data_IF_355584439493
#
_entry.id   IF_355584439493
#
_cell.length_a   1.000
_cell.length_b   1.000
_cell.length_c   1.000
_cell.angle_alpha   90.00
_cell.angle_beta   90.00
_cell.angle_gamma   90.00
#
_symmetry.space_group_name_H-M   'P 1'
#
loop_
_entity.id
_entity.type
_entity.pdbx_description
1 polymer ?
#
# COMPACT_ATOMS: atom_id res chain seq x y z
N UNK A 1 -9.90 9.96 8.44
CA UNK A 1 -8.56 10.16 8.16
C UNK A 1 -8.61 9.59 7.18
N UNK A 2 -7.01 10.08 6.12
CA UNK A 2 -6.93 9.21 5.15
C UNK A 2 -6.18 8.42 5.41
N UNK A 3 -6.60 7.35 4.62
CA UNK A 3 -6.03 5.70 4.98
C UNK A 3 -5.55 5.33 3.56
N UNK A 4 -4.21 4.30 3.63
CA UNK A 4 -3.55 3.22 2.49
C UNK A 4 -4.89 2.30 1.85
N UNK A 5 -5.13 2.52 0.76
CA UNK A 5 -6.30 1.61 0.27
C UNK A 5 -5.69 0.15 -0.13
N UNK A 6 -6.21 -0.46 0.76
CA UNK A 6 -5.14 -2.19 0.86
C UNK A 6 -6.22 -2.87 -0.55
N UNK A 7 -7.00 -2.36 -0.90
CA UNK A 7 -7.26 -3.68 -2.17
C UNK A 7 -6.19 -2.94 -3.42
N UNK A 8 -5.52 -1.46 -3.56
CA UNK A 8 -4.75 -1.06 -4.05
C UNK A 8 -3.01 -1.80 -4.23
N UNK A 9 -2.80 -1.42 -3.22
CA UNK A 9 -1.83 -2.60 -2.27
C UNK A 9 -1.72 -3.99 -3.18
N UNK A 10 -3.13 -4.77 -2.73
CA UNK A 10 -2.69 -6.29 -3.33
C UNK A 10 -2.99 -5.98 -4.79
N UNK A 11 -3.98 -5.26 -5.21
CA UNK A 11 -3.60 -5.10 -6.99
C UNK A 11 -2.10 -5.18 -7.36
N UNK A 12 -1.38 -4.03 -6.57
CA UNK A 12 0.03 -3.73 -6.69
C UNK A 12 1.15 -4.82 -6.75
N UNK A 13 1.03 -5.53 -5.28
CA UNK A 13 1.16 -7.23 -5.06
C UNK A 13 1.26 -7.88 -6.49
N UNK A 14 -0.05 -8.31 -6.67
CA UNK A 14 -0.41 -9.13 -7.82
C UNK A 14 0.11 -8.54 -9.74
N UNK A 15 0.25 -7.19 -9.91
CA UNK A 15 0.84 -6.89 -10.54
C UNK A 15 2.27 -6.91 -10.83
N UNK A 16 2.96 -7.09 -9.71
CA UNK A 16 4.42 -7.21 -9.48
C UNK A 16 5.36 -9.08 -9.27
N UNK A 17 3.83 -9.69 -9.22
CA UNK A 17 3.91 -11.40 -8.36
C UNK A 17 4.27 -11.09 -7.16
N UNK A 18 4.49 -10.21 -6.51
CA UNK A 18 4.78 -10.00 -4.89
C UNK A 18 3.81 -10.80 -4.01
N UNK A 19 4.23 -11.90 -3.18
CA UNK A 19 3.21 -12.45 -2.24
C UNK A 19 3.57 -12.22 -1.21
N UNK A 20 4.12 -11.40 -0.25
CA UNK A 20 4.42 -11.04 0.68
C UNK A 20 4.83 -9.35 1.04
N UNK A 21 5.09 -8.87 2.57
CA UNK A 21 5.54 -7.70 2.72
C UNK A 21 7.15 -7.82 2.87
N UNK A 22 7.69 -9.12 2.92
CA UNK A 22 8.89 -9.33 2.43
C UNK A 22 9.36 -9.05 1.00
N UNK A 23 8.71 -9.43 0.08
CA UNK A 23 9.04 -9.55 -1.29
C UNK A 23 8.83 -7.89 -1.46
N UNK A 24 7.42 -7.11 -0.87
CA UNK A 24 8.07 -5.68 -1.55
C UNK A 24 8.96 -5.21 -1.13
N UNK A 25 9.77 -5.36 0.16
CA UNK A 25 10.79 -4.95 0.88
C UNK A 25 12.05 -4.91 -0.13
N UNK A 26 11.79 -6.94 -1.01
CA UNK A 26 13.01 -6.16 -1.96
C UNK A 26 13.03 -5.83 -2.80
N UNK A 27 11.64 -5.71 -3.50
CA UNK A 27 11.69 -4.30 -4.53
C UNK A 27 11.54 -3.41 -4.46
N UNK A 28 11.36 -2.73 -3.28
CA UNK A 28 11.39 -1.43 -2.82
C UNK A 28 12.71 -1.05 -1.81
N UNK A 29 13.08 0.00 -2.03
CA UNK A 29 14.01 0.67 -1.07
C UNK A 29 13.76 0.44 0.58
N UNK A 30 12.41 0.15 0.64
CA UNK A 30 11.77 0.19 2.36
C UNK A 30 12.05 -0.92 2.80
N UNK A 31 12.13 -0.83 4.10
CA UNK A 31 12.33 -2.29 4.90
C UNK A 31 10.76 -2.98 5.35
N UNK A 32 11.05 -3.79 5.77
CA UNK A 32 9.90 -5.23 5.51
C UNK A 32 9.27 -4.59 6.87
N UNK A 33 9.92 -3.65 7.76
CA UNK A 33 9.16 -3.59 8.81
C UNK A 33 8.47 -2.32 8.84
N UNK A 34 8.57 -1.24 7.82
CA UNK A 34 8.22 -0.43 7.17
C UNK A 34 6.43 -0.58 6.35
N UNK A 35 6.70 -1.61 5.80
CA UNK A 35 5.58 -2.37 5.25
C UNK A 35 4.50 -3.23 5.93
N UNK A 36 5.25 -3.65 6.89
CA UNK A 36 4.38 -4.11 8.40
C UNK A 36 3.52 -3.49 8.88
N UNK A 37 4.14 -2.36 9.21
CA UNK A 37 3.63 -0.93 9.73
C UNK A 37 2.62 -0.24 9.04
N UNK A 38 2.88 -0.12 7.73
CA UNK A 38 1.95 0.61 6.53
C UNK A 38 1.19 0.17 6.14
N UNK A 39 1.05 -1.74 5.97
CA UNK A 39 -0.31 -1.96 6.01
C UNK A 39 -1.50 -2.46 7.27
N UNK A 40 -0.59 -2.27 8.09
CA UNK A 40 -1.27 -3.09 9.45
C UNK A 40 -2.01 -2.04 9.88
N UNK A 41 -1.45 -0.64 10.06
CA UNK A 41 -1.72 0.83 10.30
C UNK A 41 -2.48 1.46 9.15
N UNK A 42 -2.59 1.13 8.22
CA UNK A 42 -2.98 1.82 7.01
C UNK A 42 -2.69 3.33 6.84
N UNK A 43 -1.07 3.39 7.48
CA UNK A 43 -0.81 4.74 7.74
C UNK A 43 -0.35 5.65 6.63
N UNK A 44 -0.42 6.40 5.68
CA UNK A 44 0.03 7.28 4.47
C UNK A 44 1.46 7.56 4.79
N UNK A 45 3.06 7.28 4.28
CA UNK A 45 3.84 7.94 4.23
C UNK A 45 4.32 8.34 2.59
N UNK A 46 5.00 9.56 2.56
CA UNK A 46 5.67 9.54 1.42
C UNK A 46 6.26 8.76 0.86
N UNK A 47 6.90 8.04 1.54
CA UNK A 47 8.23 6.59 1.34
C UNK A 47 7.17 5.85 0.95
N UNK A 48 6.20 5.29 1.27
CA UNK A 48 5.47 4.39 0.94
C UNK A 48 4.36 4.47 -0.20
N UNK A 49 3.93 5.69 -0.32
CA UNK A 49 3.36 6.07 -1.76
C UNK A 49 4.18 6.16 -2.63
N UNK A 50 4.89 7.28 -2.34
CA UNK A 50 6.16 6.63 -3.85
C UNK A 50 6.85 5.43 -4.44
N UNK A 51 6.85 4.63 -3.04
CA UNK A 51 6.94 2.84 -3.75
C UNK A 51 6.13 2.71 -4.39
N UNK A 52 4.49 2.99 -3.84
CA UNK A 52 3.88 2.11 -4.63
C UNK A 52 3.33 2.79 -5.89
N UNK A 53 3.25 3.95 -5.99
CA UNK A 53 3.64 4.69 -6.92
C UNK A 53 4.55 3.99 -8.69
N UNK A 54 5.98 3.70 -8.01
CA UNK A 54 6.79 3.49 -8.23
C UNK A 54 6.82 1.84 -8.83
N UNK A 55 6.12 0.81 -8.45
CA UNK A 55 5.39 -0.31 -8.77
C UNK A 55 4.07 -0.42 -9.33
N UNK A 56 3.84 0.54 -9.90
CA UNK A 56 2.78 0.97 -10.69
C UNK A 56 1.15 0.91 -9.74
N UNK A 57 1.26 1.61 -8.73
CA UNK A 57 -0.02 1.78 -8.30
C UNK A 57 -0.89 3.14 -8.98
N UNK A 58 -2.24 2.92 -8.98
CA UNK A 58 -2.76 4.38 -9.54
C UNK A 58 -3.22 5.10 -8.10
N UNK A 59 -1.91 6.74 -8.67
CA UNK A 59 -2.44 7.37 -7.52
C UNK A 59 -4.15 7.84 -7.03
N UNK A 60 -4.74 7.54 -7.84
CA UNK A 60 -6.03 8.55 -7.78
C UNK A 60 -6.70 7.50 -6.93
N UNK A 61 -6.43 6.44 -6.66
CA UNK A 61 -6.58 5.00 -5.90
C UNK A 61 -5.75 4.63 -4.27
N UNK A 62 -4.93 4.88 -4.17
CA UNK A 62 -4.19 4.86 -3.39
C UNK A 62 -4.43 5.55 -1.81
N UNK A 63 -5.87 6.61 -1.73
CA UNK A 63 -5.97 6.35 -0.68
C UNK A 63 -7.21 6.56 -0.43
N UNK A 64 -7.74 6.39 0.73
CA UNK A 64 -9.48 6.28 0.96
C UNK A 64 -9.70 7.12 2.06
N UNK A 65 -10.78 7.62 2.28
CA UNK A 65 -11.49 8.53 3.77
C UNK A 65 -11.93 7.34 4.63
N UNK A 66 -11.36 6.92 5.71
CA UNK A 66 -11.79 6.33 6.59
C UNK A 66 -12.90 5.85 6.56
N UNK A 67 -13.79 7.00 6.32
CA UNK A 67 -15.45 7.36 5.88
C UNK A 67 -16.03 6.34 4.47
N UNK A 68 -15.28 5.86 3.72
CA UNK A 68 -15.31 5.35 2.60
C UNK A 68 -15.23 3.98 2.68
N UNK A 69 -14.33 3.49 4.20
CA UNK A 69 -13.68 2.27 4.26
C UNK A 69 -15.46 1.28 5.23
N UNK A 70 -16.14 1.74 5.75
CA UNK A 70 -17.25 1.86 6.39
C UNK A 70 -18.55 1.00 5.85
N UNK A 71 -18.40 1.51 4.29
CA UNK A 71 -19.89 1.29 3.83
C UNK A 71 -19.19 -0.07 2.94
N UNK A 72 -18.23 -0.78 2.71
CA UNK A 72 -16.91 -1.70 1.93
C UNK A 72 -17.05 -3.11 2.69
N UNK A 73 -17.78 -2.88 3.65
CA UNK A 73 -17.96 -4.67 4.92
C UNK A 73 -19.45 -4.69 4.62
#
# INVERSE_FOLDING_TARGET
MLLLNLNEIDRVKRLNNLTSNTSLAERTDLSRKTWSTATTSRKPTIAVLNALVALGANPARLLVTENDVAFAA
#
